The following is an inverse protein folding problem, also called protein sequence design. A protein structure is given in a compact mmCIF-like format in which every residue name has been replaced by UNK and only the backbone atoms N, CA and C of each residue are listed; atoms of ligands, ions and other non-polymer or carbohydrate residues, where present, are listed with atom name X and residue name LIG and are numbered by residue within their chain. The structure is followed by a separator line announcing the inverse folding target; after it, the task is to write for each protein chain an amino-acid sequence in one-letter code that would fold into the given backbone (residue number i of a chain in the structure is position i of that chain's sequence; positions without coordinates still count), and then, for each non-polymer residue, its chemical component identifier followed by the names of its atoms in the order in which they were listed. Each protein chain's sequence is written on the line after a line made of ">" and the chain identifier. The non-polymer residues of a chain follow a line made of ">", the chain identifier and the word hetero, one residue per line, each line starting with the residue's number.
data_IF_523492368034
#
_entry.id   IF_523492368034
#
_cell.length_a   1.000
_cell.length_b   1.000
_cell.length_c   1.000
_cell.angle_alpha   90.00
_cell.angle_beta   90.00
_cell.angle_gamma   90.00
#
_symmetry.space_group_name_H-M   'P 1'
#
loop_
_entity.id
_entity.type
_entity.pdbx_description
1 polymer ?
#
# COMPACT_ATOMS: atom_id res chain seq x y z
N UNK A 1 0.09 4.11 -12.65
CA UNK A 1 1.69 4.22 -11.46
C UNK A 1 2.53 3.24 -11.78
N UNK A 2 3.73 3.14 -11.38
CA UNK A 2 5.14 2.53 -11.45
C UNK A 2 5.76 1.82 -10.33
N UNK A 3 5.57 1.03 -10.10
CA UNK A 3 6.22 0.02 -8.50
C UNK A 3 7.07 0.13 -8.96
N UNK A 4 8.16 0.65 -8.01
CA UNK A 4 9.72 0.08 -7.96
C UNK A 4 9.81 -0.92 -6.71
N UNK A 5 10.25 -2.35 -7.11
CA UNK A 5 10.52 -3.13 -5.63
C UNK A 5 12.10 -2.94 -5.66
N UNK A 6 12.57 -3.36 -4.35
CA UNK A 6 13.83 -3.10 -3.52
C UNK A 6 14.85 -2.33 -4.43
N UNK A 7 14.15 -1.10 -3.88
CA UNK A 7 14.99 0.49 -3.84
C UNK A 7 16.17 0.29 -2.86
N UNK A 8 16.87 -0.13 -3.23
CA UNK A 8 18.32 -0.01 -1.70
C UNK A 8 19.02 1.33 -1.07
N UNK A 9 18.73 1.71 -0.54
CA UNK A 9 19.57 3.22 0.10
C UNK A 9 20.50 2.33 1.90
N UNK A 10 21.68 3.52 1.78
CA UNK A 10 22.02 3.27 3.05
C UNK A 10 20.93 3.77 4.15
N UNK A 11 21.24 2.97 5.36
CA UNK A 11 20.06 3.92 6.92
C UNK A 11 20.19 4.91 6.57
N UNK A 12 21.37 5.77 6.58
CA UNK A 12 21.73 7.55 7.12
C UNK A 12 21.40 8.02 5.38
N UNK A 13 20.01 8.01 4.91
CA UNK A 13 19.49 9.02 3.79
C UNK A 13 18.88 9.63 3.98
N UNK A 14 18.71 10.64 3.06
CA UNK A 14 17.80 12.07 3.10
C UNK A 14 16.61 11.89 2.10
N UNK A 15 15.97 12.24 2.35
CA UNK A 15 14.28 12.27 1.71
C UNK A 15 15.19 12.60 -0.33
N UNK A 16 15.58 13.92 -0.03
CA UNK A 16 16.13 14.03 -1.29
C UNK A 16 16.78 13.21 -2.27
N UNK A 17 18.06 12.45 -1.38
CA UNK A 17 18.69 11.25 -2.19
C UNK A 17 17.60 9.79 -2.75
N UNK A 18 16.51 9.65 -1.72
CA UNK A 18 15.03 8.81 -2.04
C UNK A 18 15.17 9.26 -3.64
N UNK A 19 14.66 10.62 -3.50
CA UNK A 19 14.12 11.13 -4.80
C UNK A 19 14.91 10.97 -5.75
N UNK A 20 16.15 11.45 -5.77
CA UNK A 20 17.07 11.70 -6.86
C UNK A 20 17.42 10.03 -7.36
N UNK A 21 17.50 9.37 -6.02
CA UNK A 21 17.37 7.28 -6.77
C UNK A 21 16.60 6.76 -7.22
N UNK A 22 15.23 6.87 -7.20
CA UNK A 22 14.20 7.01 -7.92
C UNK A 22 13.76 7.19 -9.17
N UNK A 23 14.55 8.78 -9.56
CA UNK A 23 14.65 9.33 -10.96
C UNK A 23 15.85 8.85 -11.49
N UNK A 24 16.66 8.54 -10.66
CA UNK A 24 18.06 7.48 -11.76
C UNK A 24 17.32 6.33 -11.92
N UNK A 25 16.35 5.14 -11.46
CA UNK A 25 16.36 3.88 -11.75
C UNK A 25 15.34 4.27 -12.75
N UNK A 26 13.99 5.22 -12.99
CA UNK A 26 13.47 5.64 -13.96
C UNK A 26 14.08 5.94 -15.31
N UNK A 27 15.88 6.31 -14.77
CA UNK A 27 15.83 6.99 -16.41
C UNK A 27 15.34 8.40 -16.35
N UNK A 28 15.27 8.92 -15.22
CA UNK A 28 14.29 10.71 -15.68
C UNK A 28 15.37 11.76 -15.55
N UNK A 29 14.94 12.72 -15.91
CA UNK A 29 16.22 13.68 -15.70
C UNK A 29 15.99 14.69 -14.87
N UNK A 30 16.99 15.77 -14.29
CA UNK A 30 16.80 15.85 -12.69
C UNK A 30 15.46 17.03 -12.31
N UNK A 31 14.92 17.56 -13.25
CA UNK A 31 14.11 18.52 -13.39
C UNK A 31 12.37 17.74 -13.68
N UNK A 32 12.50 16.51 -13.60
CA UNK A 32 11.55 15.67 -13.79
C UNK A 32 10.41 16.05 -12.79
N UNK A 33 9.11 16.29 -12.63
CA UNK A 33 8.06 16.11 -11.98
C UNK A 33 7.34 14.92 -11.38
N UNK A 34 8.10 14.02 -10.49
CA UNK A 34 7.43 13.14 -10.09
C UNK A 34 6.57 13.22 -8.50
N UNK A 35 5.42 12.50 -8.72
CA UNK A 35 4.68 11.99 -6.75
C UNK A 35 5.19 10.57 -6.65
N UNK A 36 5.62 10.56 -5.23
CA UNK A 36 5.86 9.08 -4.82
C UNK A 36 5.12 8.86 -3.72
N UNK A 37 5.27 7.19 -3.79
CA UNK A 37 4.56 7.18 -2.14
C UNK A 37 5.25 5.74 -1.60
N UNK A 38 5.75 5.70 -0.14
CA UNK A 38 6.21 4.63 0.01
C UNK A 38 5.16 3.61 0.49
N UNK A 39 5.46 1.98 0.07
CA UNK A 39 4.25 1.32 0.33
C UNK A 39 4.78 0.13 1.07
N UNK A 40 6.32 -0.34 0.96
CA UNK A 40 6.75 -0.90 2.13
C UNK A 40 8.51 -0.34 2.19
N UNK A 41 9.17 -0.44 4.03
CA UNK A 41 10.03 -0.03 4.13
C UNK A 41 10.51 -1.27 4.86
N UNK A 42 11.48 -1.80 4.43
CA UNK A 42 12.37 -3.26 5.03
C UNK A 42 13.88 -2.79 5.50
N UNK A 43 14.41 -3.19 5.95
CA UNK A 43 15.81 -3.36 6.60
C UNK A 43 16.18 -5.11 6.37
N UNK A 44 16.83 -4.48 5.19
CA UNK A 44 18.65 -5.97 4.98
C UNK A 44 19.29 -5.77 5.39
N UNK A 45 19.73 -6.66 6.59
CA UNK A 45 20.75 -6.46 8.21
C UNK A 45 21.25 -8.14 7.28
N UNK A 46 21.46 -8.40 6.07
CA UNK A 46 21.93 -9.59 5.55
C UNK A 46 23.60 -9.58 5.20
N UNK A 47 24.33 -8.55 5.68
CA UNK A 47 25.38 -8.15 5.04
C UNK A 47 25.94 -6.62 6.66
N UNK A 48 26.24 -7.88 7.96
CA UNK A 48 26.12 -6.84 8.71
C UNK A 48 27.68 -6.69 8.56
N UNK A 49 28.54 -5.43 8.56
CA UNK A 49 27.49 -4.10 9.63
C UNK A 49 26.88 -3.43 8.74
N UNK A 50 26.96 -3.64 7.41
CA UNK A 50 26.06 -2.30 6.31
C UNK A 50 24.80 -3.00 6.47
N UNK A 51 23.83 -1.77 7.51
CA UNK A 51 22.32 -2.04 7.21
C UNK A 51 21.83 -1.21 5.88
N UNK A 52 21.35 -1.60 5.13
CA UNK A 52 20.31 -1.12 4.25
C UNK A 52 18.94 -0.88 3.78
N UNK A 53 18.36 -0.02 3.99
CA UNK A 53 16.82 -0.29 3.54
C UNK A 53 16.48 -0.87 2.52
N UNK A 54 15.74 -1.28 2.16
CA UNK A 54 14.78 -1.82 1.08
C UNK A 54 13.45 -0.97 0.33
N UNK A 55 13.18 -0.54 -0.28
CA UNK A 55 12.31 -0.02 -0.64
C UNK A 55 11.64 -0.71 -1.51
N UNK A 56 9.51 -0.53 -1.18
CA UNK A 56 8.70 -0.26 -2.49
C UNK A 56 8.02 1.33 -2.51
N UNK A 57 8.03 1.43 -3.80
CA UNK A 57 7.68 2.42 -3.87
C UNK A 57 6.37 2.88 -4.87
N UNK A 58 5.79 3.08 -4.91
CA UNK A 58 4.64 3.84 -5.91
C UNK A 58 4.89 5.01 -6.27
N UNK A 59 5.45 5.45 -7.98
CA UNK A 59 5.62 6.63 -8.17
C UNK A 59 4.38 7.01 -9.91
N UNK A 60 4.00 8.22 -9.62
CA UNK A 60 3.47 8.55 -10.58
C UNK A 60 3.98 9.86 -11.36
N UNK A 61 4.61 9.49 -12.84
CA UNK A 61 4.88 10.39 -13.62
C UNK A 61 4.34 10.30 -15.06
N UNK A 62 4.85 11.60 -15.44
CA UNK A 62 3.83 11.69 -16.79
C UNK A 62 4.38 10.93 -18.41
N UNK A 63 3.92 10.13 -19.15
CA UNK A 63 4.10 9.29 -19.71
C UNK A 63 4.33 8.04 -19.08
N UNK A 64 3.96 7.42 -18.12
CA UNK A 64 4.64 5.88 -17.37
C UNK A 64 4.41 5.20 -18.15
N UNK A 65 3.49 4.89 -19.55
CA UNK A 65 3.93 3.91 -20.92
C UNK A 65 5.20 3.77 -21.42
N UNK A 66 5.50 4.75 -21.73
CA UNK A 66 6.88 5.31 -22.27
C UNK A 66 8.05 4.67 -21.54
N UNK A 67 8.06 4.94 -19.96
CA UNK A 67 9.07 4.74 -19.10
C UNK A 67 8.81 3.53 -18.71
N UNK A 68 7.97 2.66 -18.65
CA UNK A 68 7.92 1.22 -18.55
C UNK A 68 8.51 0.93 -19.94
N UNK A 69 7.97 1.09 -21.52
CA UNK A 69 8.83 0.30 -21.87
C UNK A 69 10.00 0.29 -22.37
N UNK A 70 10.98 1.60 -21.80
CA UNK A 70 11.83 1.91 -21.91
C UNK A 70 13.02 0.97 -21.07
N UNK A 71 12.24 1.15 -19.71
CA UNK A 71 12.79 0.45 -18.64
C UNK A 71 12.50 -1.49 -18.57
N UNK A 72 13.28 -1.95 -19.04
CA UNK A 72 13.14 -3.67 -18.99
C UNK A 72 13.86 -4.44 -17.52
N UNK A 73 13.30 -4.00 -16.62
CA UNK A 73 13.39 -4.35 -15.34
C UNK A 73 12.57 -5.40 -14.55
N UNK A 74 12.89 -5.82 -14.57
CA UNK A 74 11.56 -6.82 -13.12
C UNK A 74 11.26 -6.19 -11.87
N UNK A 75 12.21 -5.46 -11.30
CA UNK A 75 11.87 -4.90 -10.02
C UNK A 75 10.85 -3.52 -10.40
N UNK A 76 10.99 -2.87 -11.70
CA UNK A 76 9.64 -2.06 -12.47
C UNK A 76 8.48 -2.78 -12.80
N UNK A 77 7.33 -2.49 -12.22
CA UNK A 77 6.19 -2.56 -12.69
C UNK A 77 5.35 -1.68 -12.93
N UNK A 78 3.81 -1.60 -13.80
CA UNK A 78 3.11 -1.40 -13.34
C UNK A 78 2.21 -1.84 -12.87
N UNK A 79 1.39 -1.03 -11.58
CA UNK A 79 0.69 -0.79 -10.92
C UNK A 79 -0.78 0.07 -10.58
N UNK A 80 -2.03 -0.78 -10.52
CA UNK A 80 -3.30 -0.38 -10.47
C UNK A 80 -3.60 -0.16 -9.38
N UNK A 81 -3.69 0.79 -8.45
CA UNK A 81 -3.83 0.76 -7.14
C UNK A 81 -5.83 -0.12 -7.00
N UNK A 82 -5.09 -1.09 -5.98
CA UNK A 82 -6.31 -2.47 -6.26
C UNK A 82 -7.12 -1.38 -4.95
N UNK A 83 -8.34 -0.90 -5.10
CA UNK A 83 -9.62 -0.43 -3.79
C UNK A 83 -10.20 -1.91 -3.74
N UNK A 84 -10.68 -1.93 -2.63
CA UNK A 84 -11.21 -3.06 -2.02
C UNK A 84 -12.88 -2.39 -1.90
N UNK A 85 -13.48 -2.59 -3.00
CA UNK A 85 -15.00 -2.28 -2.41
C UNK A 85 -16.02 -3.22 -2.12
N UNK A 86 -15.86 -2.59 -0.66
CA UNK A 86 -16.82 -3.57 0.55
C UNK A 86 -18.03 -4.11 -0.26
N UNK A 87 -18.63 -5.21 -0.87
CA UNK A 87 -20.00 -5.62 -1.22
C UNK A 87 -21.02 -4.98 -0.63
N UNK A 88 -22.04 -4.08 -1.52
CA UNK A 88 -23.20 -3.79 -0.54
C UNK A 88 -24.07 -5.19 -0.42
N UNK A 89 -24.69 -4.90 1.48
CA UNK A 89 -25.87 -5.82 1.73
C UNK A 89 -26.92 -5.76 0.62
N UNK A 90 -27.64 -6.64 0.60
CA UNK A 90 -28.76 -7.34 -0.51
C UNK A 90 -29.59 -6.09 0.38
N UNK A 91 -30.72 -5.35 -0.16
CA UNK A 91 -32.46 -4.87 0.48
C UNK A 91 -32.81 -5.82 1.07
N UNK A 92 -33.04 -7.11 0.75
CA UNK A 92 -33.55 -8.33 1.47
C UNK A 92 -33.27 -8.83 2.32
N UNK A 93 -31.87 -8.25 2.39
CA UNK A 93 -31.12 -8.89 3.81
C UNK A 93 -31.00 -7.88 4.83
N UNK A 94 -31.82 -6.31 4.29
CA UNK A 94 -31.56 -5.67 5.86
C UNK A 94 -32.58 -6.07 6.70
N UNK A 95 -33.78 -6.58 5.74
CA UNK A 95 -34.79 -6.66 6.77
C UNK A 95 -34.81 -7.86 7.86
N UNK A 96 -33.74 -8.53 7.92
CA UNK A 96 -33.05 -9.88 8.60
C UNK A 96 -32.91 -9.25 9.98
N UNK A 97 -32.52 -10.10 10.91
CA UNK A 97 -32.13 -10.35 12.27
C UNK A 97 -30.75 -9.46 12.12
N UNK A 98 -29.94 -8.64 12.66
CA UNK A 98 -28.63 -7.68 13.20
C UNK A 98 -27.85 -8.95 13.39
N UNK A 99 -27.08 -8.60 12.47
CA UNK A 99 -25.63 -9.59 12.80
C UNK A 99 -24.80 -9.26 13.81
N UNK A 100 -24.60 -10.84 14.29
CA UNK A 100 -24.02 -10.90 16.31
C UNK A 100 -22.20 -10.84 15.67
N UNK A 101 -21.58 -10.18 16.37
CA UNK A 101 -19.98 -10.43 16.51
C UNK A 101 -19.54 -10.50 18.03
N UNK A 102 -18.89 -12.03 17.71
CA UNK A 102 -18.66 -12.30 19.48
C UNK A 102 -17.50 -11.72 19.33
N UNK A 103 -17.01 -11.05 20.31
CA UNK A 103 -15.60 -10.36 20.68
C UNK A 103 -14.91 -9.23 19.66
N UNK A 104 -13.85 -8.06 20.78
CA UNK A 104 -13.97 -6.70 20.31
C UNK A 104 -12.33 -7.20 20.09
N UNK A 105 -11.83 -8.09 19.43
CA UNK A 105 -10.07 -7.97 19.51
C UNK A 105 -10.37 -7.43 17.89
N UNK A 106 -9.03 -7.38 17.25
CA UNK A 106 -8.62 -6.74 15.59
C UNK A 106 -9.55 -7.37 14.50
N UNK A 107 -9.86 -8.33 14.57
CA UNK A 107 -10.47 -9.33 13.68
C UNK A 107 -12.46 -8.94 13.89
N UNK A 108 -13.33 -8.82 15.10
CA UNK A 108 -14.53 -8.54 15.42
C UNK A 108 -14.72 -6.84 14.98
N UNK A 109 -13.43 -6.10 15.19
CA UNK A 109 -13.54 -4.58 14.94
C UNK A 109 -13.40 -4.46 14.09
N UNK A 110 -12.69 -5.01 13.14
CA UNK A 110 -12.28 -4.83 11.43
C UNK A 110 -14.15 -5.40 11.19
N UNK A 111 -14.93 -6.09 11.38
CA UNK A 111 -15.94 -7.00 11.10
C UNK A 111 -16.98 -6.34 11.10
N UNK A 112 -17.23 -5.02 12.56
CA UNK A 112 -18.27 -4.98 13.07
C UNK A 112 -18.26 -2.96 12.17
N UNK A 113 -16.79 -2.64 10.89
CA UNK A 113 -16.32 -1.77 10.77
C UNK A 113 -17.18 -2.18 9.35
N UNK A 114 -17.11 -3.11 8.84
CA UNK A 114 -17.45 -3.35 7.53
C UNK A 114 -19.03 -3.81 7.63
N UNK A 115 -19.41 -3.97 8.63
CA UNK A 115 -21.17 -3.79 8.82
C UNK A 115 -21.74 -3.13 8.86
N UNK A 116 -20.94 -2.06 9.17
CA UNK A 116 -21.40 -0.82 9.48
C UNK A 116 -21.57 -0.16 7.90
N UNK A 117 -20.35 -0.06 7.32
CA UNK A 117 -20.16 0.72 6.28
C UNK A 117 -20.98 -0.39 5.00
N UNK A 118 -21.70 -1.78 5.22
CA UNK A 118 -22.62 -1.92 4.24
C UNK A 118 -24.21 -1.77 4.81
N UNK A 119 -24.03 -0.60 5.42
CA UNK A 119 -25.58 -0.68 6.30
C UNK A 119 -26.39 -1.49 6.90
N UNK A 120 -25.50 -2.15 7.68
CA UNK A 120 -25.87 -3.17 8.78
C UNK A 120 -25.79 -2.50 9.92
N UNK A 121 -26.30 -2.93 11.06
CA UNK A 121 -26.51 -2.74 12.53
C UNK A 121 -25.92 -3.63 12.99
N UNK A 122 -24.90 -4.20 13.41
CA UNK A 122 -24.66 -5.27 14.23
C UNK A 122 -24.22 -4.77 15.33
N UNK A 123 -24.93 -6.27 16.33
CA UNK A 123 -24.43 -6.51 17.91
C UNK A 123 -22.91 -6.53 17.70
N UNK A 124 -22.08 -5.87 18.90
CA UNK A 124 -21.01 -6.41 19.06
C UNK A 124 -20.89 -6.27 20.71
N UNK A 125 -21.01 -7.57 21.24
CA UNK A 125 -21.24 -7.79 22.58
C UNK A 125 -20.07 -8.10 22.94
N UNK A 126 -19.47 -6.85 23.97
CA UNK A 126 -18.33 -6.77 25.03
C UNK A 126 -18.33 -7.76 25.90
N UNK A 127 -17.82 -8.89 26.18
CA UNK A 127 -17.65 -9.38 27.19
C UNK A 127 -16.79 -9.34 27.87
N UNK A 128 -16.77 -8.23 29.24
CA UNK A 128 -15.48 -8.16 29.82
C UNK A 128 -15.13 -9.18 31.09
N UNK A 129 -14.62 -10.25 30.47
CA UNK A 129 -14.21 -10.93 32.04
C UNK A 129 -13.18 -10.59 32.53
#
# INVERSE_FOLDING_TARGET
>A
MIRINQLKLPIRHTTAELEAKIKKELKLSPGHKLSWQVVKKSIDARKKPDLIYSYTIDVAVEGEQSVLKRLQNHNISAVSPKRYLIPEADAKQKKGLRPVIIGAGPAGISAALYAVRANMNPLVPMNWC
#
